data_IF_252544776183
#
_entry.id   IF_252544776183
#
_cell.length_a   1.000
_cell.length_b   1.000
_cell.length_c   1.000
_cell.angle_alpha   90.00
_cell.angle_beta   90.00
_cell.angle_gamma   90.00
#
_symmetry.space_group_name_H-M   'P 1'
#
loop_
_entity.id
_entity.type
_entity.pdbx_description
1 polymer ?
#
# COMPACT_ATOMS: atom_id res chain seq x y z
N UNK A 1 -7.30 -10.43 6.59
CA UNK A 1 -7.22 -12.02 6.17
C UNK A 1 -8.25 -12.37 4.25
N UNK A 2 -7.68 -13.77 4.08
CA UNK A 2 -8.16 -13.58 2.75
C UNK A 2 -9.44 -13.15 2.31
N UNK A 3 -10.96 -13.24 3.33
CA UNK A 3 -11.85 -12.35 2.99
C UNK A 3 -11.89 -10.97 3.04
N UNK A 4 -10.71 -9.92 3.39
CA UNK A 4 -10.50 -8.87 3.28
C UNK A 4 -10.30 -8.48 1.77
N UNK A 5 -9.12 -8.77 1.17
CA UNK A 5 -8.79 -8.92 0.16
C UNK A 5 -9.99 -8.69 -1.09
N UNK A 6 -11.13 -9.81 -1.03
CA UNK A 6 -12.03 -9.99 -1.72
C UNK A 6 -13.12 -8.44 -1.87
N UNK A 7 -13.43 -8.17 0.08
CA UNK A 7 -14.10 -6.77 0.19
C UNK A 7 -13.45 -5.88 -0.37
N UNK A 8 -12.15 -5.40 -0.38
CA UNK A 8 -11.55 -4.42 -0.59
C UNK A 8 -11.86 -4.21 -2.46
N UNK A 9 -11.23 -5.41 -3.13
CA UNK A 9 -11.45 -5.76 -4.42
C UNK A 9 -12.68 -5.22 -5.06
N UNK A 10 -13.75 -6.02 -4.68
CA UNK A 10 -15.36 -5.71 -4.74
C UNK A 10 -15.62 -4.24 -5.03
N UNK A 11 -14.76 -3.55 -3.59
CA UNK A 11 -15.09 -2.41 -3.44
C UNK A 11 -14.55 -1.50 -4.47
N UNK A 12 -13.70 -1.58 -4.38
CA UNK A 12 -12.76 -1.11 -5.93
C UNK A 12 -13.26 -0.73 -7.12
N UNK A 13 -13.98 -2.01 -7.49
CA UNK A 13 -14.57 -2.26 -8.60
C UNK A 13 -15.72 -1.48 -8.93
N UNK A 14 -16.72 -1.26 -7.80
CA UNK A 14 -18.05 -0.59 -7.80
C UNK A 14 -17.63 0.59 -7.85
N UNK A 15 -16.50 1.34 -7.19
CA UNK A 15 -15.89 2.97 -6.95
C UNK A 15 -15.13 3.19 -8.28
N UNK A 16 -14.15 2.25 -9.14
CA UNK A 16 -14.00 2.30 -10.41
C UNK A 16 -12.53 3.01 -9.70
N UNK A 17 -11.79 2.50 -8.89
CA UNK A 17 -10.82 2.46 -8.06
C UNK A 17 -10.10 1.49 -8.61
N UNK A 18 -8.73 1.78 -9.57
CA UNK A 18 -7.59 0.84 -9.63
C UNK A 18 -6.67 0.90 -8.41
N UNK A 19 -7.12 -0.91 -8.42
CA UNK A 19 -6.26 -1.14 -7.39
C UNK A 19 -5.67 -2.55 -7.97
N UNK A 20 -4.48 -2.58 -8.69
CA UNK A 20 -3.88 -3.71 -9.17
C UNK A 20 -3.15 -4.57 -7.99
N UNK A 21 -2.84 -4.48 -6.76
CA UNK A 21 -2.57 -4.97 -5.58
C UNK A 21 -3.46 -5.72 -5.00
N UNK A 22 -4.51 -5.36 -4.61
CA UNK A 22 -5.79 -6.24 -4.43
C UNK A 22 -6.40 -7.23 -5.51
N UNK A 23 -6.58 -6.82 -6.58
CA UNK A 23 -6.66 -7.19 -7.31
C UNK A 23 -6.06 -8.99 -8.06
N UNK A 24 -4.64 -8.39 -8.02
CA UNK A 24 -3.28 -9.39 -8.13
C UNK A 24 -3.32 -10.81 -6.97
N UNK A 25 -3.31 -9.72 -5.80
CA UNK A 25 -4.04 -10.75 -4.91
C UNK A 25 -5.35 -11.70 -4.69
N UNK A 26 -6.35 -10.96 -5.24
CA UNK A 26 -7.20 -11.66 -5.19
C UNK A 26 -7.28 -12.84 -6.34
N UNK A 27 -6.42 -12.59 -7.50
CA UNK A 27 -6.36 -13.76 -8.81
C UNK A 27 -5.59 -14.98 -8.03
N UNK A 28 -4.13 -14.83 -7.54
CA UNK A 28 -3.78 -15.70 -6.65
C UNK A 28 -4.30 -16.53 -5.37
N UNK A 29 -5.25 -15.96 -5.26
CA UNK A 29 -6.24 -16.23 -3.81
C UNK A 29 -7.18 -17.30 -4.07
N UNK A 30 -8.37 -16.74 -4.79
CA UNK A 30 -9.23 -17.17 -5.36
C UNK A 30 -9.82 -17.99 -6.85
N UNK A 31 -8.39 -17.55 -7.85
CA UNK A 31 -8.52 -17.70 -9.36
C UNK A 31 -7.67 -19.04 -9.69
N UNK A 32 -6.56 -19.35 -8.48
CA UNK A 32 -5.40 -20.53 -8.68
C UNK A 32 -4.34 -19.59 -9.58
N UNK A 33 -3.97 -18.18 -10.20
CA UNK A 33 -3.35 -17.91 -10.75
C UNK A 33 -2.09 -17.50 -10.20
N UNK A 34 -0.43 -18.41 -10.88
CA UNK A 34 0.32 -18.09 -10.14
C UNK A 34 0.87 -16.80 -9.70
N UNK A 35 1.55 -16.82 -8.41
CA UNK A 35 1.96 -15.53 -7.89
C UNK A 35 3.00 -15.15 -8.67
N UNK A 36 4.02 -15.91 -9.56
CA UNK A 36 5.34 -15.06 -10.02
C UNK A 36 4.68 -15.11 -11.22
N UNK A 37 3.56 -15.18 -11.95
CA UNK A 37 3.07 -14.20 -13.21
C UNK A 37 1.74 -13.23 -13.11
N UNK A 38 1.49 -13.25 -11.83
CA UNK A 38 0.80 -11.96 -11.31
C UNK A 38 2.20 -10.96 -11.06
N UNK A 39 2.89 -11.30 -10.48
CA UNK A 39 3.86 -10.42 -9.98
C UNK A 39 4.90 -9.71 -11.42
N UNK A 40 4.97 -10.75 -11.81
CA UNK A 40 5.27 -9.98 -13.89
C UNK A 40 4.47 -9.00 -14.25
N UNK A 41 3.43 -9.43 -14.18
CA UNK A 41 1.97 -8.32 -14.74
C UNK A 41 2.67 -6.68 -13.78
N UNK A 42 2.24 -7.12 -12.18
CA UNK A 42 2.54 -6.01 -11.75
C UNK A 42 3.25 -5.35 -12.06
N UNK A 43 4.43 -5.86 -11.80
CA UNK A 43 5.47 -4.95 -12.52
C UNK A 43 6.34 -4.42 -14.00
N UNK A 44 4.91 -5.01 -14.76
CA UNK A 44 4.70 -4.23 -16.37
C UNK A 44 4.14 -3.58 -16.15
N UNK A 45 2.82 -3.26 -15.30
CA UNK A 45 2.00 -2.18 -15.53
C UNK A 45 2.20 -1.08 -14.76
N UNK A 46 3.79 -0.80 -14.53
CA UNK A 46 3.92 0.50 -13.60
C UNK A 46 4.53 1.90 -14.24
N UNK A 47 3.01 2.45 -15.09
CA UNK A 47 3.05 3.42 -14.96
C UNK A 47 1.53 4.23 -14.26
N UNK A 48 2.08 5.00 -13.25
CA UNK A 48 0.69 5.22 -12.64
C UNK A 48 -0.23 4.99 -11.53
N UNK A 49 0.13 4.44 -10.33
CA UNK A 49 -1.24 4.46 -9.53
C UNK A 49 0.04 4.88 -8.01
N UNK A 50 0.03 6.13 -7.50
CA UNK A 50 0.63 6.89 -6.65
C UNK A 50 0.13 6.38 -5.90
N UNK A 51 0.73 5.59 -4.37
CA UNK A 51 1.16 5.50 -3.24
C UNK A 51 1.50 7.45 -2.67
N UNK A 52 0.70 8.39 -2.96
CA UNK A 52 1.29 9.09 -1.64
C UNK A 52 0.74 8.85 -0.45
N UNK A 53 2.63 9.18 0.26
CA UNK A 53 2.39 8.87 1.92
C UNK A 53 2.43 10.54 2.09
N UNK A 54 1.46 10.77 2.26
CA UNK A 54 1.04 11.81 2.79
C UNK A 54 1.23 11.86 4.57
N UNK A 55 2.11 11.94 5.23
CA UNK A 55 2.17 12.04 7.15
C UNK A 55 1.53 12.83 6.71
N UNK A 56 0.60 13.38 8.05
CA UNK A 56 0.37 14.81 8.24
C UNK A 56 1.45 15.31 8.91
N UNK A 57 1.87 16.97 8.31
CA UNK A 57 2.80 17.63 9.38
C UNK A 57 3.11 17.94 11.14
N UNK A 58 1.89 17.18 11.59
CA UNK A 58 1.70 17.40 12.98
C UNK A 58 3.01 15.82 13.74
N UNK A 59 3.19 14.98 13.28
CA UNK A 59 3.54 14.27 13.83
C UNK A 59 5.34 14.44 13.89
N UNK A 60 5.89 15.59 12.84
CA UNK A 60 7.21 15.00 12.78
C UNK A 60 7.89 16.43 13.44
N UNK A 61 7.22 17.32 14.55
CA UNK A 61 7.70 17.75 15.68
C UNK A 61 7.85 17.74 17.20
N UNK A 62 8.31 16.18 17.00
CA UNK A 62 8.81 15.90 18.53
C UNK A 62 9.74 15.43 18.30
N UNK A 63 10.75 14.94 17.36
CA UNK A 63 11.84 14.28 17.42
C UNK A 63 13.26 15.37 17.60
N UNK A 64 13.08 16.43 17.56
CA UNK A 64 14.66 17.77 17.71
C UNK A 64 14.86 18.17 18.91
N UNK A 65 13.65 18.15 19.92
CA UNK A 65 13.95 18.71 21.27
C UNK A 65 14.65 18.12 22.53
N UNK A 66 14.55 17.19 22.29
CA UNK A 66 15.61 16.04 23.30
C UNK A 66 17.27 15.70 23.25
N UNK A 67 17.47 16.38 22.20
CA UNK A 67 19.21 16.29 22.17
C UNK A 67 19.77 17.66 22.44
N UNK A 68 19.40 18.28 23.24
CA UNK A 68 20.61 19.44 23.34
C UNK A 68 20.49 19.96 25.15
N UNK A 69 20.10 19.36 25.89
CA UNK A 69 19.92 19.09 27.28
C UNK A 69 20.66 18.13 27.63
N UNK A 70 21.91 17.53 27.56
CA UNK A 70 22.72 16.96 27.96
C UNK A 70 24.28 17.60 27.76
N UNK A 71 24.90 18.59 27.55
CA UNK A 71 25.97 18.78 27.27
C UNK A 71 26.33 20.23 27.86
N UNK A 72 25.65 20.33 28.83
CA UNK A 72 25.82 21.89 29.88
C UNK A 72 26.11 21.89 31.13
N UNK A 73 26.61 20.73 31.65
CA UNK A 73 26.64 21.03 32.96
C UNK A 73 28.27 20.41 33.14
#
# INVERSE_FOLDING_TARGET
GVNTVKLVRDKADAEGVYMPLAEGLYQVLFRGVPARDMAKLLMRGEQSSDVEFVLPREDVKQDRRQTEAKNGG
#
